data_IF_760460098481
#
_entry.id   IF_760460098481
#
_cell.length_a   1.000
_cell.length_b   1.000
_cell.length_c   1.000
_cell.angle_alpha   90.00
_cell.angle_beta   90.00
_cell.angle_gamma   90.00
#
_symmetry.space_group_name_H-M   'P 1'
#
loop_
_entity.id
_entity.type
_entity.pdbx_description
1 polymer ?
#
# COMPACT_ATOMS: atom_id res chain seq x y z
N UNK A 1 2.44 66.98 -32.72
CA UNK A 1 1.39 66.22 -33.66
C UNK A 1 0.73 65.29 -33.15
N UNK A 2 -0.19 66.00 -31.89
CA UNK A 2 -1.34 66.06 -32.36
C UNK A 2 -2.30 64.72 -32.13
N UNK A 3 -3.24 64.35 -31.05
CA UNK A 3 -4.37 65.03 -30.75
C UNK A 3 -5.60 64.27 -31.82
N UNK A 4 -6.87 63.95 -31.65
CA UNK A 4 -7.58 63.84 -30.75
C UNK A 4 -8.90 63.14 -31.22
N UNK A 5 -10.11 62.73 -30.16
CA UNK A 5 -10.48 62.81 -28.52
C UNK A 5 -10.99 61.15 -28.29
N UNK A 6 -11.09 60.61 -27.41
CA UNK A 6 -12.45 60.90 -26.06
C UNK A 6 -13.89 60.89 -27.06
N UNK A 7 -14.92 60.37 -26.53
CA UNK A 7 -15.63 60.70 -24.87
C UNK A 7 -16.78 59.03 -25.03
N UNK A 8 -17.78 58.31 -24.54
CA UNK A 8 -18.18 59.08 -22.79
C UNK A 8 -18.92 57.96 -22.48
N UNK A 9 -19.03 57.70 -21.00
CA UNK A 9 -20.46 57.19 -20.51
C UNK A 9 -21.96 58.21 -20.62
N UNK A 10 -23.02 58.24 -19.61
CA UNK A 10 -22.83 57.53 -18.05
C UNK A 10 -23.75 55.93 -17.67
N UNK A 11 -23.93 55.23 -16.93
CA UNK A 11 -23.79 55.12 -15.49
C UNK A 11 -25.09 55.66 -14.58
N UNK A 12 -25.45 54.35 -13.79
CA UNK A 12 -26.45 54.06 -12.90
C UNK A 12 -25.96 52.28 -12.25
N UNK A 13 -26.36 53.00 -11.10
CA UNK A 13 -26.44 53.43 -10.11
C UNK A 13 -27.59 52.41 -8.85
N UNK A 14 -26.91 51.91 -8.09
CA UNK A 14 -27.95 51.77 -6.62
C UNK A 14 -27.07 51.00 -5.25
N UNK A 15 -27.16 51.18 -4.13
CA UNK A 15 -26.56 50.89 -3.16
C UNK A 15 -27.53 50.28 -1.94
N UNK A 16 -27.04 49.39 -1.06
CA UNK A 16 -27.86 48.91 0.27
C UNK A 16 -26.90 47.97 1.03
N UNK A 17 -26.67 48.31 2.42
CA UNK A 17 -26.28 48.33 3.58
C UNK A 17 -26.82 48.59 4.66
N UNK A 18 -26.83 48.17 5.58
CA UNK A 18 -27.16 47.17 6.50
C UNK A 18 -28.74 47.02 7.06
N UNK A 19 -29.74 46.36 7.65
CA UNK A 19 -30.22 46.60 8.48
C UNK A 19 -30.17 45.24 9.72
N UNK A 20 -29.99 45.30 11.24
CA UNK A 20 -29.85 44.96 12.70
C UNK A 20 -31.48 45.12 13.14
N UNK A 21 -31.36 43.83 13.69
CA UNK A 21 -32.28 43.52 14.98
C UNK A 21 -31.61 42.57 15.72
N UNK A 22 -31.09 42.63 17.30
CA UNK A 22 -31.69 43.25 18.01
C UNK A 22 -33.14 42.68 18.50
N UNK A 23 -32.61 41.64 19.11
CA UNK A 23 -33.49 41.21 20.30
C UNK A 23 -32.61 41.02 21.52
N UNK A 24 -32.63 41.27 22.71
CA UNK A 24 -31.83 40.61 24.15
C UNK A 24 -32.31 40.85 24.91
N UNK A 25 -32.20 38.71 25.56
CA UNK A 25 -32.26 38.61 26.65
C UNK A 25 -31.37 38.60 27.68
N UNK A 26 -31.36 39.03 28.99
CA UNK A 26 -29.72 39.84 29.41
C UNK A 26 -29.53 39.12 31.26
N UNK A 27 -29.23 38.50 31.69
CA UNK A 27 -29.68 37.71 32.98
C UNK A 27 -27.60 37.64 32.99
N UNK A 28 -27.65 37.87 34.27
CA UNK A 28 -25.82 37.83 34.57
C UNK A 28 -25.60 36.84 35.19
N UNK A 29 -24.07 37.00 35.99
CA UNK A 29 -23.10 35.38 36.40
C UNK A 29 -23.68 35.62 37.91
N UNK A 30 -23.50 34.20 38.11
CA UNK A 30 -22.91 33.96 39.37
C UNK A 30 -21.76 33.00 39.38
N UNK A 31 -20.52 32.71 40.30
CA UNK A 31 -19.72 31.61 40.03
C UNK A 31 -19.06 31.20 41.37
N UNK A 32 -19.06 29.63 41.73
CA UNK A 32 -18.18 28.31 42.13
C UNK A 32 -18.44 28.75 43.44
N UNK A 33 -17.57 27.98 44.32
CA UNK A 33 -16.91 26.66 44.16
C UNK A 33 -17.47 25.48 45.38
N UNK A 34 -16.26 24.59 45.52
CA UNK A 34 -16.36 23.38 46.61
C UNK A 34 -17.08 22.38 46.34
N UNK A 35 -16.65 21.73 47.10
CA UNK A 35 -15.56 20.43 47.41
C UNK A 35 -15.87 19.16 47.90
N UNK A 36 -14.76 18.20 46.99
CA UNK A 36 -14.14 16.93 47.89
C UNK A 36 -14.94 15.93 48.59
N UNK A 37 -14.63 14.88 48.91
CA UNK A 37 -14.60 13.52 49.75
C UNK A 37 -15.83 12.86 49.86
N UNK A 38 -15.92 11.90 50.70
CA UNK A 38 -15.09 11.03 50.00
C UNK A 38 -15.75 9.19 50.50
N UNK A 39 -15.36 8.26 50.24
CA UNK A 39 -14.62 6.91 50.59
C UNK A 39 -16.30 6.22 51.83
N UNK A 40 -16.80 5.40 51.76
CA UNK A 40 -16.48 4.00 52.24
C UNK A 40 -17.21 2.47 51.53
N UNK A 41 -16.99 1.50 51.78
CA UNK A 41 -17.45 0.01 52.10
C UNK A 41 -18.79 -0.30 52.12
N UNK A 42 -19.15 -1.25 51.34
CA UNK A 42 -20.75 -1.95 52.36
C UNK A 42 -20.87 -3.12 51.64
N UNK A 43 -20.84 -4.54 52.37
CA UNK A 43 -21.25 -5.74 51.59
C UNK A 43 -21.77 -6.22 52.07
N UNK A 44 -22.99 -6.37 51.76
CA UNK A 44 -24.28 -7.73 52.24
C UNK A 44 -24.64 -8.24 51.28
N UNK A 45 -24.70 -9.27 50.58
CA UNK A 45 -25.57 -10.76 50.70
C UNK A 45 -27.22 -10.69 50.36
N UNK A 46 -26.94 -11.34 49.89
CA UNK A 46 -28.19 -11.79 49.18
C UNK A 46 -29.67 -12.06 50.12
N UNK A 47 -30.54 -12.17 49.01
CA UNK A 47 -32.24 -12.42 49.27
C UNK A 47 -32.15 -12.89 47.79
N UNK A 48 -32.98 -14.24 47.85
CA UNK A 48 -34.11 -15.48 46.87
C UNK A 48 -34.90 -15.05 47.02
N UNK A 49 -36.35 -15.65 46.08
CA UNK A 49 -37.25 -15.94 45.84
C UNK A 49 -37.66 -16.24 44.43
N UNK A 50 -37.33 -17.55 43.54
CA UNK A 50 -38.69 -18.17 44.31
C UNK A 50 -40.08 -17.62 42.77
N UNK A 51 -39.92 -18.15 41.46
CA UNK A 51 -40.41 -19.84 41.07
C UNK A 51 -39.86 -20.09 39.44
N UNK A 52 -40.06 -21.23 38.90
CA UNK A 52 -40.67 -22.52 39.72
C UNK A 52 -40.58 -23.38 38.86
N UNK A 53 -41.08 -24.62 39.62
CA UNK A 53 -41.09 -26.28 39.25
C UNK A 53 -41.32 -26.89 37.73
N UNK A 54 -41.39 -28.15 37.44
CA UNK A 54 -40.13 -29.20 38.36
C UNK A 54 -40.66 -30.65 36.77
N UNK A 55 -39.17 -31.26 37.45
CA UNK A 55 -39.12 -32.62 36.91
C UNK A 55 -40.31 -33.54 36.15
N UNK A 56 -40.30 -34.44 34.93
CA UNK A 56 -40.23 -35.58 35.25
C UNK A 56 -38.99 -36.27 34.41
N UNK A 57 -39.27 -37.95 34.33
CA UNK A 57 -38.80 -38.95 34.19
C UNK A 57 -38.26 -39.57 32.70
N UNK A 58 -36.99 -40.09 32.41
CA UNK A 58 -36.70 -40.80 31.48
C UNK A 58 -37.37 -41.84 31.16
N UNK A 59 -37.64 -42.75 29.65
CA UNK A 59 -36.25 -43.98 29.94
C UNK A 59 -35.59 -43.14 28.75
N UNK A 60 -34.86 -44.47 28.02
CA UNK A 60 -33.36 -44.53 27.08
C UNK A 60 -34.35 -44.80 25.48
N UNK A 61 -33.54 -44.09 24.70
CA UNK A 61 -33.58 -44.60 23.06
C UNK A 61 -32.46 -44.85 22.46
N UNK A 62 -32.10 -45.18 21.58
CA UNK A 62 -31.33 -46.21 21.15
C UNK A 62 -30.28 -45.29 20.25
N UNK A 63 -29.41 -45.90 19.95
CA UNK A 63 -28.06 -45.40 19.62
C UNK A 63 -28.03 -46.62 18.07
N UNK A 64 -28.30 -45.98 16.94
CA UNK A 64 -28.73 -46.40 15.35
C UNK A 64 -26.87 -46.94 15.12
N UNK A 65 -26.60 -48.28 15.10
CA UNK A 65 -25.24 -48.49 14.26
C UNK A 65 -25.49 -48.25 12.72
N UNK A 66 -24.33 -47.64 12.24
CA UNK A 66 -24.40 -48.37 10.89
C UNK A 66 -23.06 -48.29 10.27
N UNK A 67 -22.91 -49.64 9.17
CA UNK A 67 -22.41 -50.08 9.32
C UNK A 67 -20.82 -49.66 7.96
N UNK A 68 -19.76 -49.91 8.29
CA UNK A 68 -18.69 -49.83 7.01
C UNK A 68 -19.33 -50.40 5.88
N UNK A 69 -19.24 -49.87 4.48
CA UNK A 69 -19.84 -50.59 3.24
C UNK A 69 -18.55 -49.53 2.55
N UNK A 70 -17.93 -50.52 1.80
CA UNK A 70 -16.71 -50.09 0.53
C UNK A 70 -17.44 -49.62 -0.85
N UNK A 71 -16.97 -48.24 -0.72
CA UNK A 71 -17.43 -47.95 -2.57
C UNK A 71 -16.21 -47.78 -3.14
N UNK A 72 -16.07 -48.84 -3.57
CA UNK A 72 -14.85 -49.25 -4.56
C UNK A 72 -15.52 -48.13 -5.83
N UNK A 73 -14.44 -47.22 -5.93
CA UNK A 73 -15.22 -46.33 -7.37
C UNK A 73 -13.64 -46.04 -8.22
N UNK A 74 -13.54 -47.49 -9.27
CA UNK A 74 -12.82 -47.35 -9.93
C UNK A 74 -13.26 -46.37 -11.34
N UNK A 75 -13.09 -45.40 -11.22
CA UNK A 75 -12.76 -44.36 -12.60
C UNK A 75 -11.47 -44.12 -13.10
N UNK A 76 -11.20 -45.04 -13.87
CA UNK A 76 -9.83 -44.57 -14.54
C UNK A 76 -10.59 -44.06 -16.10
N UNK A 77 -10.06 -43.04 -16.77
CA UNK A 77 -10.05 -42.43 -18.50
C UNK A 77 -10.30 -40.78 -18.35
N UNK A 78 -9.44 -39.62 -17.62
CA UNK A 78 -8.91 -38.67 -17.81
C UNK A 78 -7.79 -38.30 -17.44
N UNK A 79 -6.88 -39.37 -18.41
CA UNK A 79 -5.64 -38.37 -18.63
C UNK A 79 -5.36 -36.89 -19.16
N UNK A 80 -5.60 -36.29 -18.58
CA UNK A 80 -5.30 -34.86 -18.86
C UNK A 80 -3.41 -34.60 -18.93
N UNK A 81 -2.75 -34.20 -20.06
CA UNK A 81 -1.25 -34.19 -20.05
C UNK A 81 -1.69 -32.74 -19.01
N UNK A 82 -0.84 -32.91 -17.85
CA UNK A 82 -0.21 -32.57 -17.41
C UNK A 82 0.91 -31.53 -18.02
N UNK A 83 1.19 -30.57 -18.02
CA UNK A 83 2.51 -30.15 -19.42
C UNK A 83 3.60 -29.59 -18.56
N UNK A 84 4.40 -30.54 -18.78
CA UNK A 84 5.42 -30.58 -17.91
C UNK A 84 6.39 -29.18 -17.71
N UNK A 85 6.62 -28.45 -18.85
CA UNK A 85 6.65 -27.19 -18.23
C UNK A 85 6.32 -26.77 -17.40
N UNK A 86 5.66 -27.18 -16.69
CA UNK A 86 4.79 -26.03 -15.43
C UNK A 86 5.79 -26.44 -13.96
N UNK A 87 6.61 -27.71 -14.26
CA UNK A 87 7.35 -27.89 -12.85
C UNK A 87 8.51 -26.62 -12.89
N UNK A 88 8.51 -25.86 -11.44
CA UNK A 88 9.43 -25.51 -11.53
C UNK A 88 10.07 -23.91 -11.93
N UNK A 89 9.80 -23.15 -12.80
CA UNK A 89 10.06 -21.97 -13.13
C UNK A 89 10.20 -21.32 -11.29
N UNK A 90 11.30 -21.00 -10.82
CA UNK A 90 11.74 -20.19 -9.78
C UNK A 90 11.74 -18.30 -10.10
N UNK A 91 10.77 -18.06 -9.63
CA UNK A 91 10.47 -16.75 -9.52
C UNK A 91 11.72 -15.41 -9.51
N UNK A 92 11.84 -14.87 -10.62
CA UNK A 92 13.36 -13.92 -10.64
C UNK A 92 13.51 -13.18 -9.16
N UNK A 93 12.34 -12.46 -8.74
CA UNK A 93 12.26 -12.29 -7.81
C UNK A 93 11.18 -12.17 -6.71
N UNK A 94 11.88 -13.55 -5.72
CA UNK A 94 11.38 -13.79 -4.52
C UNK A 94 10.59 -12.73 -3.44
N UNK A 95 10.59 -11.46 -3.34
CA UNK A 95 10.32 -10.57 -2.74
C UNK A 95 10.14 -9.50 -3.17
N UNK A 96 8.98 -8.97 -3.36
CA UNK A 96 8.24 -7.74 -4.12
C UNK A 96 7.97 -6.37 -3.45
N UNK A 97 7.96 -5.32 -3.84
CA UNK A 97 7.34 -4.01 -3.25
C UNK A 97 6.25 -3.86 -4.55
N UNK A 98 4.87 -4.27 -4.29
CA UNK A 98 3.77 -3.54 -5.32
C UNK A 98 3.31 -2.18 -4.90
N UNK A 99 3.51 -0.94 -5.52
CA UNK A 99 3.15 -0.08 -5.68
C UNK A 99 1.79 0.22 -6.18
N UNK A 100 0.59 0.42 -6.12
CA UNK A 100 -1.14 0.93 -6.52
C UNK A 100 -1.18 2.30 -6.56
N UNK A 101 -1.74 3.14 -7.62
CA UNK A 101 -1.83 4.35 -7.28
C UNK A 101 -3.27 4.42 -6.91
N UNK A 102 -3.94 5.37 -6.24
CA UNK A 102 -5.17 5.29 -5.66
C UNK A 102 -6.39 5.39 -6.94
N UNK A 103 -5.42 6.31 -7.69
CA UNK A 103 -6.23 6.58 -8.92
C UNK A 103 -6.37 5.24 -10.14
N UNK A 104 -5.76 4.10 -9.70
CA UNK A 104 -6.05 2.70 -9.92
C UNK A 104 -7.32 2.45 -9.71
N UNK A 105 -7.68 2.56 -8.45
CA UNK A 105 -8.48 1.82 -7.58
C UNK A 105 -10.20 2.22 -8.06
N UNK A 106 -9.85 3.90 -8.65
CA UNK A 106 -11.57 4.45 -8.43
C UNK A 106 -12.10 4.26 -10.27
N UNK A 107 -11.39 3.15 -11.06
CA UNK A 107 -11.76 2.40 -12.39
C UNK A 107 -12.23 3.23 -12.83
N UNK A 108 -13.46 3.09 -13.45
CA UNK A 108 -14.40 4.60 -14.31
C UNK A 108 -15.55 5.19 -13.58
N UNK A 109 -15.32 5.18 -11.83
CA UNK A 109 -16.67 5.81 -11.27
C UNK A 109 -15.61 7.65 -10.78
N UNK A 110 -14.22 7.72 -11.44
CA UNK A 110 -14.01 8.91 -11.21
C UNK A 110 -13.62 9.29 -9.50
N UNK A 111 -14.09 8.95 -8.62
CA UNK A 111 -14.03 9.41 -7.56
C UNK A 111 -14.38 7.79 -6.50
N UNK A 112 -13.42 7.44 -5.46
CA UNK A 112 -14.00 6.12 -4.36
C UNK A 112 -13.02 4.95 -5.08
N UNK A 113 -13.64 3.79 -4.84
CA UNK A 113 -13.58 2.73 -5.00
C UNK A 113 -14.42 1.99 -6.15
N UNK A 114 -13.68 1.57 -7.18
CA UNK A 114 -14.37 0.69 -8.20
C UNK A 114 -14.17 -1.19 -7.60
N UNK A 115 -14.97 -1.96 -6.57
CA UNK A 115 -15.20 -2.75 -6.60
C UNK A 115 -13.93 -4.23 -7.23
N UNK A 116 -14.60 -3.90 -8.62
CA UNK A 116 -14.35 -4.89 -9.51
C UNK A 116 -12.58 -4.82 -10.38
N UNK A 117 -12.04 -3.66 -9.83
CA UNK A 117 -10.84 -3.38 -9.81
C UNK A 117 -10.01 -3.94 -8.36
N UNK A 118 -10.77 -3.63 -7.57
CA UNK A 118 -9.66 -3.97 -6.07
C UNK A 118 -9.59 -5.61 -6.34
N UNK A 119 -10.71 -6.30 -6.71
CA UNK A 119 -10.91 -7.69 -7.37
C UNK A 119 -9.53 -8.24 -7.84
N UNK A 120 -9.77 -7.70 -9.06
CA UNK A 120 -8.59 -7.79 -10.12
C UNK A 120 -7.14 -7.80 -9.30
N UNK A 121 -6.94 -6.91 -8.78
CA UNK A 121 -5.36 -6.64 -7.77
C UNK A 121 -5.45 -7.92 -7.04
N UNK A 122 -6.29 -8.32 -6.51
CA UNK A 122 -5.98 -9.30 -5.45
C UNK A 122 -6.31 -10.67 -6.00
N UNK A 123 -6.52 -10.86 -7.44
CA UNK A 123 -6.69 -11.88 -8.29
C UNK A 123 -5.39 -11.92 -8.53
N UNK A 124 -4.49 -10.95 -9.21
CA UNK A 124 -3.45 -10.58 -9.53
C UNK A 124 -2.11 -11.25 -8.16
N UNK A 125 -2.43 -10.69 -6.89
CA UNK A 125 -1.50 -11.17 -6.55
C UNK A 125 -2.02 -12.41 -5.92
N UNK A 126 -3.13 -13.23 -5.62
CA UNK A 126 -3.24 -14.54 -5.43
C UNK A 126 -2.21 -15.34 -6.59
N UNK A 127 -2.42 -14.53 -7.65
CA UNK A 127 -1.47 -16.08 -8.66
C UNK A 127 -0.20 -15.71 -8.21
N UNK A 128 0.50 -14.20 -8.14
CA UNK A 128 1.75 -14.06 -7.93
C UNK A 128 2.25 -14.64 -6.55
N UNK A 129 1.39 -14.85 -5.66
CA UNK A 129 1.77 -15.53 -4.53
C UNK A 129 1.75 -17.01 -4.54
N UNK A 130 0.74 -17.85 -5.28
CA UNK A 130 0.59 -18.89 -5.78
C UNK A 130 2.36 -19.67 -6.17
N UNK A 131 2.98 -18.98 -6.79
CA UNK A 131 4.27 -19.25 -7.42
C UNK A 131 5.66 -18.44 -6.26
N UNK A 132 5.12 -18.70 -4.72
CA UNK A 132 5.44 -18.45 -3.36
C UNK A 132 6.64 -17.15 -3.39
N UNK A 133 5.78 -16.11 -3.96
CA UNK A 133 6.65 -14.91 -4.28
C UNK A 133 6.03 -14.12 -3.14
N UNK A 134 6.95 -13.63 -2.12
CA UNK A 134 6.46 -12.76 -0.86
C UNK A 134 6.03 -11.12 -1.59
N UNK A 135 4.99 -10.85 -1.35
CA UNK A 135 4.36 -9.57 -1.08
C UNK A 135 3.83 -8.08 -0.41
N UNK A 136 4.78 -7.39 -0.86
CA UNK A 136 4.59 -6.44 -0.23
C UNK A 136 3.76 -4.94 -0.99
N UNK A 137 2.74 -4.37 -0.26
CA UNK A 137 2.07 -3.67 -1.31
C UNK A 137 1.86 -2.59 -0.64
N UNK A 138 1.99 -1.06 -1.35
CA UNK A 138 1.61 0.12 -0.94
C UNK A 138 0.57 1.00 -1.64
N UNK A 139 -0.38 1.48 -1.58
CA UNK A 139 -1.82 1.75 -1.95
C UNK A 139 -1.47 3.33 -1.84
N UNK A 140 -2.04 4.53 -3.20
CA UNK A 140 -2.12 5.56 -3.16
C UNK A 140 -3.58 6.20 -2.72
N UNK A 141 -3.83 7.52 -2.51
CA UNK A 141 -4.87 8.01 -1.67
C UNK A 141 -5.83 8.40 -2.70
N UNK A 142 -5.29 8.97 -3.76
CA UNK A 142 -5.84 9.72 -4.73
C UNK A 142 -7.19 9.46 -5.77
N UNK A 143 -7.61 8.49 -5.30
CA UNK A 143 -9.03 8.22 -5.11
C UNK A 143 -10.12 8.79 -4.45
N UNK A 144 -10.00 9.39 -2.89
CA UNK A 144 -10.09 9.78 -2.50
C UNK A 144 -9.75 11.38 -2.09
N UNK A 145 -8.63 11.58 -1.92
CA UNK A 145 -7.87 13.13 -2.21
C UNK A 145 -6.87 13.32 -2.93
N UNK A 146 -7.01 14.00 -3.93
CA UNK A 146 -5.47 14.69 -4.71
C UNK A 146 -4.95 15.58 -4.01
N UNK A 147 -5.03 15.81 -2.69
CA UNK A 147 -3.84 16.52 -1.97
C UNK A 147 -4.10 18.07 -2.17
N UNK A 148 -3.41 19.08 -2.62
CA UNK A 148 -4.10 20.82 -2.05
C UNK A 148 -5.01 21.32 -3.54
N UNK A 149 -4.75 20.32 -4.20
CA UNK A 149 -5.84 21.09 -5.67
C UNK A 149 -7.67 20.24 -5.15
N UNK A 150 -7.19 19.97 -4.31
CA UNK A 150 -9.19 19.29 -3.23
C UNK A 150 -9.71 20.64 -2.67
N UNK A 151 -8.41 21.37 -1.98
CA UNK A 151 -9.06 22.04 -1.61
C UNK A 151 -8.34 23.60 -1.46
N UNK A 152 -8.40 24.78 -1.97
CA UNK A 152 -7.76 26.03 -1.93
C UNK A 152 -7.47 26.58 -0.44
N UNK A 153 -6.25 26.82 -0.23
CA UNK A 153 -6.09 27.52 1.12
C UNK A 153 -6.24 26.57 2.16
N UNK A 154 -6.04 24.66 2.51
CA UNK A 154 -5.74 23.91 3.01
C UNK A 154 -4.17 23.95 3.11
N UNK A 155 -3.56 24.21 4.55
CA UNK A 155 -2.37 23.87 4.97
C UNK A 155 -1.54 22.30 4.29
N UNK A 156 -0.60 22.56 3.71
CA UNK A 156 -0.11 21.19 2.70
C UNK A 156 0.31 20.14 4.08
N UNK A 157 0.82 20.54 5.07
CA UNK A 157 0.36 18.92 5.95
C UNK A 157 -0.57 18.62 6.57
N UNK A 158 -1.15 19.34 6.59
CA UNK A 158 -3.13 18.84 6.65
C UNK A 158 -3.34 18.20 5.31
N UNK A 159 -3.66 18.58 4.15
CA UNK A 159 -3.51 17.72 3.54
C UNK A 159 -2.82 16.44 2.82
N UNK A 160 -1.68 16.32 3.61
CA UNK A 160 -0.99 15.15 3.13
C UNK A 160 -0.94 14.02 4.14
N UNK A 161 -1.69 14.63 5.97
CA UNK A 161 -2.45 13.68 6.57
C UNK A 161 -3.74 13.20 6.05
N UNK A 162 -4.93 14.31 5.77
CA UNK A 162 -6.07 13.74 4.79
C UNK A 162 -5.45 12.68 3.39
N UNK A 163 -4.78 12.68 2.67
CA UNK A 163 -3.94 11.77 2.14
C UNK A 163 -3.42 10.67 2.39
N UNK A 164 -2.58 10.74 3.50
CA UNK A 164 -2.08 9.39 4.21
C UNK A 164 -3.22 8.50 4.92
N UNK A 165 -4.48 9.17 5.41
CA UNK A 165 -5.86 8.32 5.72
C UNK A 165 -6.50 7.28 4.69
N UNK A 166 -6.70 8.47 3.47
CA UNK A 166 -7.42 8.20 2.15
C UNK A 166 -6.09 6.73 1.91
N UNK A 167 -4.98 6.56 2.47
CA UNK A 167 -4.13 4.98 1.95
C UNK A 167 -4.27 4.22 2.65
N UNK A 168 -4.87 4.45 3.84
CA UNK A 168 -5.26 3.30 4.97
C UNK A 168 -6.86 2.80 4.71
N UNK A 169 -7.94 3.80 4.49
CA UNK A 169 -8.79 3.06 4.10
C UNK A 169 -8.89 2.31 2.72
N UNK A 170 -7.89 2.50 1.90
CA UNK A 170 -7.54 1.87 0.35
C UNK A 170 -6.67 0.63 1.05
N UNK A 171 -5.75 0.56 1.52
CA UNK A 171 -5.29 -0.84 2.13
C UNK A 171 -6.58 -1.81 3.07
N UNK A 172 -7.56 -1.35 4.15
CA UNK A 172 -8.22 -1.98 4.82
C UNK A 172 -9.65 -2.57 3.61
N UNK A 173 -9.60 -2.20 2.46
CA UNK A 173 -10.11 -2.88 1.31
C UNK A 173 -9.36 -3.81 0.56
N UNK A 174 -8.64 -3.29 0.71
CA UNK A 174 -7.60 -4.66 0.04
C UNK A 174 -7.17 -5.53 0.55
N UNK A 175 -7.34 -5.88 1.95
CA UNK A 175 -7.34 -6.29 3.60
C UNK A 175 -8.21 -7.57 2.93
N UNK A 176 -9.64 -6.86 2.84
CA UNK A 176 -10.65 -7.58 2.45
C UNK A 176 -10.93 -8.21 1.64
N UNK A 177 -10.69 -7.47 0.54
CA UNK A 177 -10.90 -8.58 -0.83
C UNK A 177 -9.64 -9.79 -1.10
N UNK A 178 -8.04 -9.63 -0.57
CA UNK A 178 -7.21 -10.50 -0.37
C UNK A 178 -8.09 -11.47 0.46
N UNK A 179 -8.71 -11.68 1.58
CA UNK A 179 -9.37 -12.30 2.57
C UNK A 179 -10.05 -12.71 2.33
N UNK A 180 -11.12 -12.21 1.65
CA UNK A 180 -12.28 -13.27 0.29
C UNK A 180 -12.11 -13.90 -0.31
N UNK A 181 -10.74 -13.91 -0.75
CA UNK A 181 -10.08 -14.78 -1.82
C UNK A 181 -9.63 -16.24 -1.00
N UNK A 182 -8.95 -15.78 0.38
CA UNK A 182 -8.65 -16.88 1.12
C UNK A 182 -7.09 -16.68 1.30
N UNK A 183 -6.84 -15.32 1.17
CA UNK A 183 -5.43 -14.97 1.02
C UNK A 183 -5.35 -13.96 2.67
N UNK A 184 -4.52 -14.80 3.47
CA UNK A 184 -3.85 -14.00 4.79
C UNK A 184 -3.29 -13.00 4.56
N UNK A 185 -3.67 -11.35 4.96
CA UNK A 185 -2.90 -10.83 4.94
C UNK A 185 -2.85 -9.78 5.74
N UNK A 186 -1.77 -8.57 6.04
CA UNK A 186 -2.04 -7.89 7.47
C UNK A 186 -1.74 -6.23 7.02
N UNK A 187 -2.71 -5.37 7.40
CA UNK A 187 -2.11 -3.93 6.95
C UNK A 187 -1.41 -3.74 8.26
N UNK A 188 -0.40 -2.85 8.02
CA UNK A 188 0.48 -2.34 8.80
C UNK A 188 0.56 -0.66 8.43
N UNK A 189 0.12 0.19 9.67
CA UNK A 189 0.43 1.84 9.60
C UNK A 189 1.67 2.64 9.93
N UNK A 190 2.37 3.31 9.46
CA UNK A 190 2.73 4.21 9.63
C UNK A 190 2.73 5.39 10.60
N UNK A 191 0.96 5.48 10.57
CA UNK A 191 0.88 6.51 11.95
C UNK A 191 -0.18 5.33 12.71
N UNK A 192 -0.10 5.33 14.02
CA UNK A 192 -0.44 4.40 15.19
C UNK A 192 -2.03 4.37 14.91
N UNK A 193 -2.73 3.42 14.98
CA UNK A 193 -4.02 3.32 14.63
C UNK A 193 -4.32 1.95 14.82
N UNK A 194 -4.56 2.11 16.67
CA UNK A 194 -4.50 0.60 17.53
C UNK A 194 -5.70 -0.58 16.98
N UNK A 195 -6.65 -0.10 17.14
CA UNK A 195 -7.93 -0.85 16.92
C UNK A 195 -7.95 -1.23 15.66
N UNK A 196 -7.57 -1.00 14.63
CA UNK A 196 -7.97 -0.43 12.91
C UNK A 196 -6.33 -0.64 11.98
N UNK A 197 -5.55 -1.22 12.63
CA UNK A 197 -4.26 -2.02 11.97
C UNK A 197 -3.30 -2.15 13.33
N UNK A 198 -2.26 -2.69 12.52
CA UNK A 198 -0.62 -3.12 13.00
C UNK A 198 0.03 -1.33 13.32
N UNK A 199 0.68 -1.32 14.44
CA UNK A 199 1.79 -0.38 13.75
C UNK A 199 2.92 -1.03 13.14
N UNK A 200 3.52 0.03 11.88
CA UNK A 200 4.55 -0.25 11.48
C UNK A 200 5.53 -0.77 12.54
N UNK A 201 6.32 -2.20 11.91
CA UNK A 201 7.33 -2.68 12.81
C UNK A 201 8.04 -3.61 11.90
N UNK A 202 9.34 -3.48 10.98
CA UNK A 202 10.12 -3.37 9.99
C UNK A 202 10.31 -4.86 10.33
N UNK A 203 10.26 -5.84 11.70
CA UNK A 203 10.95 -6.87 11.91
C UNK A 203 9.98 -7.86 12.03
N UNK A 204 8.42 -7.54 12.10
CA UNK A 204 7.00 -8.17 12.06
C UNK A 204 6.40 -8.20 10.36
N UNK A 205 6.45 -6.90 10.00
CA UNK A 205 6.18 -6.81 8.50
C UNK A 205 7.17 -8.03 7.65
N UNK A 206 8.56 -8.20 8.21
CA UNK A 206 9.51 -9.40 7.25
C UNK A 206 8.82 -10.62 8.00
N UNK A 207 8.49 -10.80 8.67
CA UNK A 207 7.93 -11.82 9.66
C UNK A 207 6.78 -12.79 8.96
N UNK A 208 6.26 -11.60 8.76
CA UNK A 208 4.76 -11.47 7.66
C UNK A 208 4.96 -12.43 6.45
N UNK A 209 5.82 -11.39 6.00
CA UNK A 209 6.25 -12.12 4.60
C UNK A 209 6.97 -13.17 4.23
N UNK A 210 7.70 -13.37 5.28
CA UNK A 210 8.08 -15.21 5.36
C UNK A 210 7.03 -15.92 5.57
N UNK A 211 6.30 -15.91 6.57
CA UNK A 211 5.10 -16.85 6.37
C UNK A 211 3.80 -16.84 5.08
N UNK A 212 4.68 -15.97 4.37
CA UNK A 212 3.83 -15.81 3.36
C UNK A 212 2.18 -15.65 3.28
N UNK A 213 2.00 -14.28 4.42
CA UNK A 213 1.32 -13.37 4.55
C UNK A 213 1.30 -12.21 3.22
N UNK A 214 0.93 -11.53 2.81
CA UNK A 214 0.51 -10.51 2.02
C UNK A 214 0.68 -9.08 3.18
N UNK A 215 1.70 -7.86 3.03
CA UNK A 215 1.84 -7.12 3.66
C UNK A 215 1.15 -6.06 3.27
N UNK A 216 0.24 -4.82 3.70
CA UNK A 216 -0.15 -4.03 2.82
C UNK A 216 0.24 -2.53 3.99
N UNK A 217 0.81 -1.60 3.26
CA UNK A 217 1.21 -0.60 3.91
C UNK A 217 0.49 0.62 3.82
N UNK A 218 -0.27 1.18 5.15
CA UNK A 218 -0.79 2.12 5.18
C UNK A 218 -0.33 3.83 5.96
N UNK A 219 -0.60 4.99 5.51
CA UNK A 219 -0.14 5.99 5.63
C UNK A 219 0.89 6.14 5.54
N UNK A 220 1.69 5.93 4.14
CA UNK A 220 2.88 6.26 3.71
C UNK A 220 4.04 6.14 4.48
N UNK A 221 4.50 7.29 4.62
CA UNK A 221 5.87 7.32 5.86
C UNK A 221 5.74 7.95 7.26
N UNK A 222 4.20 8.34 7.12
CA UNK A 222 3.82 8.42 8.26
C UNK A 222 4.13 10.95 8.51
N UNK A 223 4.66 11.30 7.53
CA UNK A 223 5.45 12.86 7.68
C UNK A 223 4.92 13.21 6.23
N UNK A 224 4.34 14.11 6.36
CA UNK A 224 3.86 15.39 5.02
C UNK A 224 5.11 15.17 3.91
N UNK A 225 5.06 15.81 3.54
CA UNK A 225 5.85 16.53 1.82
C UNK A 225 6.24 15.46 1.17
N UNK A 226 5.98 13.99 1.85
CA UNK A 226 6.77 12.83 1.01
C UNK A 226 5.40 12.38 0.06
N UNK A 227 6.19 11.80 -1.44
CA UNK A 227 4.99 11.31 -1.69
C UNK A 227 4.72 9.41 -1.55
N UNK A 228 3.52 8.90 -2.28
CA UNK A 228 3.43 7.50 -2.32
C UNK A 228 4.46 6.68 -2.85
N UNK A 229 5.25 6.93 -3.58
CA UNK A 229 6.53 6.18 -4.32
C UNK A 229 7.67 6.56 -3.57
N UNK A 230 7.91 7.84 -2.73
CA UNK A 230 8.68 7.66 -1.72
C UNK A 230 8.49 6.58 -0.74
N UNK A 231 7.01 6.85 -0.23
CA UNK A 231 6.95 5.78 0.86
C UNK A 231 7.02 4.32 0.59
N UNK A 232 6.89 4.26 -0.99
CA UNK A 232 6.87 2.63 -1.53
C UNK A 232 8.65 2.36 -1.27
N UNK A 233 9.55 2.90 -2.02
CA UNK A 233 10.78 2.96 -2.00
C UNK A 233 11.69 3.12 -0.79
N UNK A 234 11.07 3.46 0.35
CA UNK A 234 11.59 3.47 1.97
C UNK A 234 11.14 2.21 2.33
N UNK A 235 9.94 1.30 2.49
CA UNK A 235 9.24 0.24 2.65
C UNK A 235 9.87 -0.75 1.85
N UNK A 236 9.92 -0.90 0.44
CA UNK A 236 10.89 -1.87 -0.14
C UNK A 236 12.59 -1.82 0.25
N UNK A 237 13.74 -1.11 0.40
CA UNK A 237 14.44 -0.89 1.00
C UNK A 237 14.21 -1.76 2.67
N UNK A 238 13.41 -1.42 3.55
CA UNK A 238 13.65 -1.64 4.72
C UNK A 238 13.10 -2.80 4.22
N UNK A 239 12.18 -3.98 3.96
CA UNK A 239 11.24 -5.20 4.14
C UNK A 239 12.47 -5.95 3.23
N UNK A 240 13.30 -5.35 2.27
CA UNK A 240 14.43 -5.57 1.14
C UNK A 240 13.87 -6.54 0.05
N UNK A 241 12.95 -5.53 -0.35
CA UNK A 241 12.20 -5.96 -1.62
C UNK A 241 13.35 -5.82 -2.61
N UNK A 242 13.46 -7.17 -3.70
CA UNK A 242 14.59 -7.32 -4.89
C UNK A 242 14.10 -6.84 -5.54
N UNK A 243 12.99 -6.17 -6.20
CA UNK A 243 11.97 -5.28 -6.92
C UNK A 243 11.26 -4.22 -6.27
N UNK A 244 10.86 -3.15 -7.00
CA UNK A 244 9.84 -2.44 -6.90
C UNK A 244 8.75 -1.97 -8.03
N UNK A 245 8.05 -3.02 -7.99
CA UNK A 245 6.53 -2.74 -9.35
C UNK A 245 5.41 -1.82 -8.56
N UNK A 246 5.52 -0.88 -9.62
CA UNK A 246 5.15 0.76 -9.91
C UNK A 246 3.54 0.42 -10.73
N UNK A 247 2.90 0.43 -10.53
CA UNK A 247 1.78 0.17 -11.39
C UNK A 247 0.78 1.72 -11.61
N UNK A 248 1.09 1.81 -12.92
CA UNK A 248 0.05 2.97 -13.55
C UNK A 248 -0.52 2.42 -14.73
N UNK A 249 -1.58 3.55 -15.37
CA UNK A 249 -2.32 3.69 -16.47
C UNK A 249 -1.87 3.15 -17.73
N UNK A 250 -0.09 3.74 -17.42
CA UNK A 250 0.46 3.50 -18.96
C UNK A 250 1.18 2.27 -18.36
N UNK A 251 1.89 1.36 -19.69
CA UNK A 251 2.50 0.58 -19.46
C UNK A 251 3.91 0.67 -19.70
N UNK A 252 4.67 1.67 -19.45
CA UNK A 252 5.81 2.09 -19.44
C UNK A 252 6.48 2.98 -19.30
N UNK A 253 7.64 3.97 -19.17
CA UNK A 253 8.36 5.20 -19.54
C UNK A 253 8.17 5.02 -20.57
N UNK A 254 8.03 6.66 -21.35
CA UNK A 254 8.15 7.11 -23.06
C UNK A 254 8.81 8.66 -22.54
N UNK A 255 9.42 8.61 -23.85
CA UNK A 255 10.01 9.85 -24.77
C UNK A 255 9.09 10.94 -24.50
N UNK A 256 7.92 10.78 -25.08
CA UNK A 256 6.80 12.18 -24.69
C UNK A 256 5.55 11.42 -24.22
N UNK A 257 5.14 12.09 -23.74
CA UNK A 257 3.32 11.67 -23.33
C UNK A 257 2.12 11.30 -24.30
N UNK A 258 2.18 9.54 -24.83
CA UNK A 258 1.89 9.01 -25.51
C UNK A 258 0.28 9.12 -26.01
N UNK A 259 -0.42 10.00 -24.86
CA UNK A 259 -1.88 10.72 -24.82
C UNK A 259 -2.14 11.83 -25.21
N UNK A 260 -1.18 12.53 -24.99
CA UNK A 260 -1.00 13.97 -25.79
C UNK A 260 -0.18 13.42 -27.80
N UNK A 261 0.58 12.76 -27.38
CA UNK A 261 2.01 12.79 -28.47
C UNK A 261 2.01 11.20 -28.85
N UNK A 262 1.02 10.60 -29.99
CA UNK A 262 1.58 9.30 -29.73
C UNK A 262 2.06 9.02 -30.81
N UNK A 263 2.57 9.79 -32.22
CA UNK A 263 3.42 9.37 -33.16
C UNK A 263 4.58 9.58 -32.59
N UNK A 264 4.99 10.39 -31.60
CA UNK A 264 6.49 10.28 -30.98
C UNK A 264 6.90 9.76 -30.13
N UNK A 265 5.96 9.23 -29.00
CA UNK A 265 6.08 8.38 -28.15
C UNK A 265 6.40 6.98 -28.07
N UNK A 266 7.88 6.97 -28.03
CA UNK A 266 8.77 5.26 -27.67
C UNK A 266 8.58 5.27 -26.14
N UNK A 267 8.41 3.91 -25.96
CA UNK A 267 8.32 3.06 -24.71
C UNK A 267 9.92 2.87 -24.52
N UNK A 268 10.23 3.46 -23.51
CA UNK A 268 11.85 2.58 -23.45
C UNK A 268 11.75 1.58 -22.60
N UNK A 269 12.23 0.41 -22.84
CA UNK A 269 12.23 -1.07 -22.39
C UNK A 269 13.23 -0.99 -20.97
N UNK A 270 14.09 -0.27 -21.14
CA UNK A 270 15.34 -0.21 -20.05
C UNK A 270 15.95 1.47 -19.98
N UNK A 271 15.83 1.69 -18.95
CA UNK A 271 16.85 2.94 -18.31
C UNK A 271 17.84 2.93 -16.94
N UNK A 272 18.90 3.39 -17.02
CA UNK A 272 18.99 3.71 -15.73
C UNK A 272 18.81 4.73 -15.12
N UNK A 273 19.03 5.15 -13.26
CA UNK A 273 18.97 5.85 -12.51
C UNK A 273 19.40 7.06 -13.21
N UNK A 274 20.59 7.01 -13.23
CA UNK A 274 21.28 8.26 -13.96
C UNK A 274 20.51 8.84 -15.42
N UNK A 275 19.96 7.87 -15.70
CA UNK A 275 19.02 8.61 -17.57
C UNK A 275 17.84 9.15 -16.69
N UNK A 276 17.46 8.28 -15.79
CA UNK A 276 15.74 8.94 -15.37
C UNK A 276 15.99 10.30 -14.78
N UNK A 277 17.24 10.82 -13.94
CA UNK A 277 17.60 11.97 -13.20
C UNK A 277 17.86 12.89 -14.56
N UNK A 278 18.60 12.58 -15.22
CA UNK A 278 19.50 13.69 -16.40
C UNK A 278 18.09 13.86 -17.34
N UNK A 279 17.44 13.13 -17.90
CA UNK A 279 16.47 13.21 -18.80
C UNK A 279 14.94 13.55 -18.83
N UNK A 280 15.25 13.92 -16.96
CA UNK A 280 13.79 14.44 -16.15
C UNK A 280 12.90 13.47 -16.23
N UNK A 281 13.07 12.54 -16.19
CA UNK A 281 12.06 11.33 -17.20
C UNK A 281 11.35 11.72 -15.48
N UNK A 282 9.60 11.30 -15.35
CA UNK A 282 8.70 11.71 -14.89
C UNK A 282 8.28 9.68 -14.21
N UNK A 283 9.33 8.73 -14.14
CA UNK A 283 9.14 7.80 -13.30
C UNK A 283 9.12 7.92 -11.63
N UNK A 284 9.28 8.95 -11.58
CA UNK A 284 8.59 8.68 -9.14
C UNK A 284 9.84 10.21 -9.32
N UNK A 285 9.21 10.76 -7.90
CA UNK A 285 10.03 11.80 -7.17
C UNK A 285 11.38 11.41 -7.61
N UNK A 286 12.59 12.35 -6.85
CA UNK A 286 13.80 12.21 -7.03
C UNK A 286 14.05 11.47 -5.71
N UNK A 287 13.34 11.51 -4.46
CA UNK A 287 13.80 10.67 -3.27
C UNK A 287 13.45 9.38 -3.68
N UNK A 288 12.32 9.30 -4.04
CA UNK A 288 12.05 7.48 -4.21
C UNK A 288 13.00 7.13 -5.22
N UNK A 289 13.16 7.62 -6.61
CA UNK A 289 14.85 7.31 -7.59
C UNK A 289 15.98 7.11 -6.38
N UNK A 290 16.37 8.19 -5.49
CA UNK A 290 17.84 8.02 -5.16
C UNK A 290 17.60 6.88 -3.64
N UNK A 291 16.51 6.64 -3.34
CA UNK A 291 16.29 5.49 -2.51
C UNK A 291 16.85 3.80 -3.10
N UNK A 292 15.72 3.98 -4.05
CA UNK A 292 15.82 2.75 -5.22
C UNK A 292 17.05 2.61 -5.33
N UNK A 293 18.11 3.38 -6.11
CA UNK A 293 18.89 3.75 -6.34
C UNK A 293 20.40 3.25 -5.49
N UNK A 294 20.47 3.77 -3.87
CA UNK A 294 21.29 3.59 -3.41
C UNK A 294 21.55 1.99 -2.70
N UNK A 295 19.94 1.63 -2.77
CA UNK A 295 19.73 -0.05 -2.19
C UNK A 295 19.38 -1.19 -2.96
N UNK A 296 20.12 -0.28 -3.89
CA UNK A 296 20.05 -1.06 -5.71
C UNK A 296 18.81 -1.92 -6.08
N UNK A 297 17.29 -1.53 -5.65
CA UNK A 297 16.07 -2.15 -5.87
C UNK A 297 15.50 -1.74 -7.24
N UNK A 298 15.78 -2.77 -8.02
CA UNK A 298 15.21 -2.31 -9.84
C UNK A 298 13.63 -1.81 -9.98
N UNK A 299 13.60 -0.65 -10.34
CA UNK A 299 11.84 -0.10 -10.68
C UNK A 299 11.06 -0.91 -12.06
N UNK A 300 10.43 -1.34 -11.91
CA UNK A 300 9.24 -2.16 -13.14
C UNK A 300 8.24 -0.66 -13.37
N UNK A 301 8.15 -0.24 -14.21
CA UNK A 301 6.86 0.87 -14.50
C UNK A 301 6.24 0.13 -15.75
N UNK A 302 4.73 -0.40 -15.14
CA UNK A 302 3.84 -0.98 -16.32
C UNK A 302 2.19 -1.12 -15.90
N UNK A 303 1.53 -1.49 -16.66
CA UNK A 303 0.48 -1.04 -16.27
C UNK A 303 -0.48 -2.71 -15.73
N UNK A 304 -0.87 -2.55 -14.69
CA UNK A 304 -1.21 -3.47 -13.79
C UNK A 304 -2.72 -3.97 -14.15
N UNK A 305 -3.58 -3.03 -14.94
CA UNK A 305 -5.26 -3.62 -15.40
C UNK A 305 -4.69 -4.97 -16.56
N UNK A 306 -4.12 -4.79 -16.63
CA UNK A 306 -3.37 -5.64 -17.81
C UNK A 306 -3.08 -7.55 -17.07
N UNK A 307 -3.93 -8.48 -17.46
CA UNK A 307 -4.28 -9.23 -16.63
C UNK A 307 -2.44 -10.05 -16.57
N UNK A 308 -2.14 -10.76 -15.34
CA UNK A 308 -0.74 -12.11 -15.46
C UNK A 308 0.62 -10.92 -15.23
N UNK A 309 -0.04 -9.47 -15.47
CA UNK A 309 1.90 -8.70 -15.77
C UNK A 309 2.40 -8.53 -14.15
N UNK A 310 1.35 -8.33 -12.86
CA UNK A 310 2.28 -8.53 -11.64
C UNK A 310 2.86 -10.19 -11.41
N UNK A 311 2.43 -10.88 -12.22
CA UNK A 311 3.60 -12.13 -11.93
C UNK A 311 4.48 -12.55 -13.08
N UNK A 312 4.49 -12.04 -14.17
CA UNK A 312 5.15 -11.80 -15.08
C UNK A 312 6.08 -10.81 -15.02
N UNK A 313 6.40 -9.77 -14.39
CA UNK A 313 7.26 -9.43 -13.98
C UNK A 313 7.97 -9.40 -12.39
N UNK A 314 7.57 -10.25 -11.24
CA UNK A 314 8.11 -10.48 -10.82
C UNK A 314 8.84 -11.96 -11.45
N UNK A 315 8.52 -12.43 -12.23
CA UNK A 315 9.27 -14.04 -12.90
C UNK A 315 10.43 -13.28 -14.14
N UNK A 316 9.84 -11.90 -14.25
CA UNK A 316 11.47 -11.15 -14.57
C UNK A 316 11.05 -11.35 -16.16
N UNK A 317 10.05 -11.51 -16.89
CA UNK A 317 9.59 -11.51 -18.42
C UNK A 317 9.55 -10.05 -18.76
N UNK A 318 9.58 -9.61 -20.29
CA UNK A 318 9.56 -8.35 -20.55
C UNK A 318 8.10 -7.68 -20.17
N UNK A 319 8.48 -6.80 -19.31
CA UNK A 319 7.11 -6.22 -18.80
C UNK A 319 7.34 -4.45 -18.36
N UNK A 320 6.89 -4.23 -19.47
CA UNK A 320 6.78 -2.50 -19.38
C UNK A 320 8.42 -2.09 -19.24
N UNK A 321 8.52 -0.63 -18.34
CA UNK A 321 10.45 -0.43 -18.62
C UNK A 321 10.09 -0.49 -17.27
N UNK A 322 11.97 -1.30 -16.98
CA UNK A 322 13.08 -1.36 -15.95
C UNK A 322 14.07 -0.21 -16.07
N UNK A 323 13.58 0.31 -14.94
CA UNK A 323 14.87 0.99 -14.63
C UNK A 323 16.08 0.62 -13.28
N UNK A 324 17.00 0.48 -13.41
CA UNK A 324 18.20 0.18 -12.86
C UNK A 324 19.56 0.73 -12.42
N UNK A 325 20.60 0.17 -12.34
CA UNK A 325 21.95 0.62 -12.46
C UNK A 325 21.95 0.10 -14.15
N UNK A 326 23.24 0.72 -14.70
CA UNK A 326 23.74 0.39 -15.98
C UNK A 326 23.92 -1.00 -16.26
N UNK A 327 24.87 -1.51 -15.27
CA UNK A 327 25.43 -2.83 -15.54
C UNK A 327 24.80 -3.84 -14.72
N UNK A 328 23.80 -3.83 -14.24
CA UNK A 328 22.76 -4.87 -13.41
C UNK A 328 22.98 -6.09 -13.96
N UNK A 329 23.55 -5.94 -15.53
CA UNK A 329 23.68 -7.40 -15.80
C UNK A 329 24.98 -8.10 -16.16
N UNK A 330 26.13 -6.67 -15.59
CA UNK A 330 27.76 -7.15 -15.46
C UNK A 330 27.92 -7.31 -13.95
N UNK A 331 27.19 -7.06 -12.82
CA UNK A 331 27.53 -7.28 -11.78
C UNK A 331 27.45 -8.70 -11.58
N UNK A 332 26.53 -9.23 -11.86
CA UNK A 332 26.31 -10.93 -11.87
C UNK A 332 27.31 -11.30 -12.22
N UNK A 333 28.27 -11.12 -13.42
CA UNK A 333 29.16 -11.58 -13.78
C UNK A 333 30.61 -11.39 -12.83
N UNK A 334 30.61 -10.94 -12.01
CA UNK A 334 31.99 -10.45 -11.28
C UNK A 334 32.30 -11.51 -10.09
N UNK A 335 33.07 -12.75 -9.96
CA UNK A 335 33.20 -13.21 -8.97
C UNK A 335 33.41 -12.66 -7.65
N UNK A 336 32.76 -12.56 -6.92
CA UNK A 336 32.90 -12.26 -5.00
C UNK A 336 34.52 -12.89 -4.68
N UNK A 337 35.40 -11.78 -4.42
CA UNK A 337 37.27 -12.52 -3.79
C UNK A 337 36.26 -12.55 -2.70
N UNK A 338 36.43 -13.64 -1.99
CA UNK A 338 37.00 -13.80 -1.03
C UNK A 338 38.46 -13.85 -0.58
N UNK A 339 38.47 -12.23 0.65
CA UNK A 339 39.25 -11.57 1.28
C UNK A 339 39.48 -13.03 2.00
N UNK A 340 40.55 -13.85 1.67
CA UNK A 340 41.29 -14.69 2.83
C UNK A 340 41.85 -14.03 4.21
N UNK A 341 41.26 -14.11 5.27
CA UNK A 341 42.00 -13.70 6.33
C UNK A 341 43.52 -14.10 7.09
N UNK A 342 44.16 -13.38 6.51
CA UNK A 342 45.29 -13.39 6.92
C UNK A 342 46.20 -13.00 7.76
N UNK A 343 45.61 -12.85 9.39
CA UNK A 343 46.06 -12.48 10.65
C UNK A 343 47.44 -13.40 10.90
N UNK A 344 48.65 -13.38 10.15
CA UNK A 344 49.53 -13.79 10.47
C UNK A 344 50.31 -13.18 12.38
N UNK A 345 50.57 -14.24 12.93
CA UNK A 345 51.26 -13.73 14.12
C UNK A 345 52.48 -13.52 14.70
N UNK A 346 53.14 -11.96 13.65
CA UNK A 346 54.30 -11.70 13.91
C UNK A 346 54.41 -11.44 15.39
N UNK A 347 55.23 -12.25 16.08
CA UNK A 347 56.11 -11.48 17.31
C UNK A 347 57.46 -10.83 17.36
N UNK A 348 57.27 -9.48 17.07
CA UNK A 348 58.69 -8.78 16.84
C UNK A 348 58.48 -8.60 18.52
N UNK A 349 60.11 -9.04 18.63
CA UNK A 349 61.04 -8.56 19.82
C UNK A 349 61.56 -7.48 19.90
N UNK A 350 61.61 -6.62 21.05
CA UNK A 350 61.77 -5.42 20.97
C UNK A 350 63.24 -5.07 21.65
N UNK A 351 63.95 -4.80 20.94
CA UNK A 351 65.94 -4.46 21.09
C UNK A 351 66.24 -3.29 21.15
N UNK A 352 66.49 -2.65 22.26
CA UNK A 352 67.02 -1.21 22.55
C UNK A 352 68.31 -0.88 21.67
N UNK A 353 68.73 0.35 21.05
CA UNK A 353 69.75 0.73 20.94
C UNK A 353 69.65 2.44 20.50
#
# INVERSE_FOLDING_TARGET
MSRVLQRSGPAAGNSCRPRAARNSVFVSLSAAPYSSRGSRHGRTLCHASSNDSSSSSSPAEQQPQFAANSWTANHSGLSGVQDPAAASRVAKYKRIMLKVSGEALQGSLGFGMDPSVLEAIAAEIKAARAHGIQIAVVVGGGNYFRGASAWAGLERATADYVGMLATVMNALCLQAALENLGITSRVQTAIEMREVAEPYIRRRAIRHLENGHVVIFGAGTGNPYFTTDTAAALRAAEVQAEVFLKATKVDGVYTHDPVKHPDKAQRYERLSYRQVTHDELQVMDETAVTLCKENNIPVIVFNAMQPGNILRAAMGEDVGTVVSHADAALAAAVPRIRIAEAVGTGSGEFTDE
#
